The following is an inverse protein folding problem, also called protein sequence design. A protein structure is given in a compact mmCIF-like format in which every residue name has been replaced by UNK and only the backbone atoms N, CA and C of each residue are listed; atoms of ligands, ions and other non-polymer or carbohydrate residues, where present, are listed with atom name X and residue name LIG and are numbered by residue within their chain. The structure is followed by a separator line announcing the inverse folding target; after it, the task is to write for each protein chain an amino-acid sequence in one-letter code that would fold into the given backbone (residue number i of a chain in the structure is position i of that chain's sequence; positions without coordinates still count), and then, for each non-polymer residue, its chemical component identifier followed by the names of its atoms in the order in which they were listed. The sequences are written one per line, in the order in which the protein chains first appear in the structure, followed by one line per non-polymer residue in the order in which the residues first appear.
data_IF_799949059830
#
_entry.id   IF_799949059830
#
_cell.length_a   1.000
_cell.length_b   1.000
_cell.length_c   1.000
_cell.angle_alpha   90.00
_cell.angle_beta   90.00
_cell.angle_gamma   90.00
#
_symmetry.space_group_name_H-M   'P 1'
#
loop_
_entity.id
_entity.type
_entity.pdbx_description
1 polymer ?
#
# COMPACT_ATOMS: atom_id res chain seq x y z
N UNK A 1 26.64 -13.75 -23.21
CA UNK A 1 26.80 -12.15 -22.69
C UNK A 1 25.72 -11.29 -22.54
N UNK A 2 24.57 -11.45 -23.33
CA UNK A 2 23.46 -10.85 -23.36
C UNK A 2 22.61 -11.91 -22.41
N UNK A 3 23.00 -13.14 -22.57
CA UNK A 3 21.61 -13.61 -21.36
C UNK A 3 21.94 -13.58 -19.85
N UNK A 4 23.20 -13.25 -19.59
CA UNK A 4 23.63 -12.58 -17.86
C UNK A 4 22.84 -11.44 -17.73
N UNK A 5 23.12 -10.21 -18.71
CA UNK A 5 22.27 -8.92 -18.53
C UNK A 5 20.50 -9.07 -19.01
N UNK A 6 19.85 -9.79 -19.42
CA UNK A 6 18.67 -10.26 -19.63
C UNK A 6 18.01 -11.16 -18.33
N UNK A 7 18.69 -12.07 -17.67
CA UNK A 7 18.74 -12.46 -16.48
C UNK A 7 18.75 -11.46 -15.39
N UNK A 8 19.96 -10.69 -15.26
CA UNK A 8 19.79 -9.50 -14.17
C UNK A 8 18.83 -9.01 -14.49
N UNK A 9 18.44 -8.27 -15.57
CA UNK A 9 17.33 -7.46 -15.62
C UNK A 9 16.11 -7.34 -15.35
N UNK A 10 15.70 -9.17 -15.40
CA UNK A 10 14.32 -9.84 -14.96
C UNK A 10 14.23 -10.21 -13.35
N UNK A 11 15.99 -10.78 -12.84
CA UNK A 11 15.89 -11.33 -11.37
C UNK A 11 16.16 -9.89 -10.53
N UNK A 12 16.30 -8.65 -11.40
CA UNK A 12 16.59 -7.77 -10.29
C UNK A 12 15.94 -6.13 -10.47
N UNK A 13 15.79 -6.21 -11.77
CA UNK A 13 14.93 -4.65 -12.18
C UNK A 13 13.33 -4.76 -12.26
N UNK A 14 13.41 -5.98 -13.05
CA UNK A 14 11.95 -6.08 -13.07
C UNK A 14 10.81 -6.61 -11.72
N UNK A 15 12.02 -7.86 -10.88
CA UNK A 15 11.64 -8.12 -9.48
C UNK A 15 11.01 -6.76 -8.60
N UNK A 16 12.16 -6.00 -8.58
CA UNK A 16 12.07 -5.44 -7.20
C UNK A 16 11.04 -3.93 -7.96
N UNK A 17 10.42 -3.76 -9.51
CA UNK A 17 9.63 -2.49 -9.77
C UNK A 17 8.51 -3.41 -10.19
N UNK A 18 7.66 -4.81 -10.15
CA UNK A 18 7.07 -5.61 -10.15
C UNK A 18 6.40 -5.95 -8.00
N UNK A 19 8.06 -5.43 -7.40
CA UNK A 19 7.29 -5.54 -5.72
C UNK A 19 6.89 -4.21 -5.39
N UNK A 20 7.53 -3.14 -6.31
CA UNK A 20 6.39 -1.82 -5.77
C UNK A 20 5.35 -1.69 -6.33
N UNK A 21 4.71 -2.39 -7.57
CA UNK A 21 3.45 -2.15 -8.18
C UNK A 21 2.33 -3.16 -7.58
N UNK A 22 3.33 -4.17 -6.64
CA UNK A 22 2.24 -5.14 -5.68
C UNK A 22 1.93 -4.37 -4.65
N UNK A 23 2.67 -3.79 -3.99
CA UNK A 23 2.77 -2.93 -2.73
C UNK A 23 2.13 -1.47 -2.94
N UNK A 24 1.96 -1.14 -3.99
CA UNK A 24 1.01 0.28 -4.40
C UNK A 24 -0.59 0.03 -4.19
N UNK A 25 -0.74 -1.76 -4.89
CA UNK A 25 -1.96 -1.96 -5.03
C UNK A 25 -2.70 -2.87 -4.13
N UNK A 26 -1.57 -3.31 -3.14
CA UNK A 26 -1.71 -3.27 -1.50
C UNK A 26 -2.69 -2.61 -0.79
N UNK A 27 -3.69 -3.06 -0.27
CA UNK A 27 -4.59 -2.54 0.61
C UNK A 27 -4.10 -1.77 2.25
N UNK A 28 -2.70 -1.93 1.95
CA UNK A 28 -1.78 -1.82 3.78
C UNK A 28 -1.21 -0.27 3.17
N UNK A 29 -1.00 0.30 4.29
CA UNK A 29 -0.76 1.59 4.61
C UNK A 29 0.17 1.98 5.67
N UNK A 30 1.33 2.16 5.36
CA UNK A 30 2.10 2.28 6.81
C UNK A 30 3.49 2.05 6.87
N UNK A 31 3.87 2.04 8.35
CA UNK A 31 5.13 1.20 8.29
C UNK A 31 6.33 1.30 7.11
N UNK A 32 5.92 2.82 6.28
CA UNK A 32 7.09 3.36 5.22
C UNK A 32 7.62 2.10 4.28
N UNK A 33 6.36 1.55 4.29
CA UNK A 33 6.37 -0.31 3.50
C UNK A 33 6.20 0.64 1.91
N UNK A 34 5.45 1.11 1.65
CA UNK A 34 5.42 1.86 -0.19
C UNK A 34 6.76 2.83 -0.45
N UNK A 35 6.93 3.59 0.63
CA UNK A 35 8.45 4.35 0.60
C UNK A 35 9.50 3.54 0.17
N UNK A 36 9.66 2.07 1.04
CA UNK A 36 10.26 1.40 1.22
C UNK A 36 10.96 0.89 -0.27
N UNK A 37 9.70 0.33 -0.98
CA UNK A 37 9.46 -0.11 -2.29
C UNK A 37 9.97 0.34 -3.21
N UNK A 38 9.26 2.01 -3.10
CA UNK A 38 9.39 2.61 -4.13
C UNK A 38 11.27 2.81 -4.23
N UNK A 39 11.60 3.38 -3.21
CA UNK A 39 13.11 3.33 -3.11
C UNK A 39 13.93 2.21 -3.50
N UNK A 40 13.87 0.89 -3.06
CA UNK A 40 14.42 -0.47 -3.74
C UNK A 40 13.88 -0.50 -5.49
N UNK A 41 12.85 -0.05 -6.16
CA UNK A 41 12.99 0.02 -7.45
C UNK A 41 13.15 0.80 -7.88
N UNK A 42 13.61 2.32 -7.31
CA UNK A 42 14.03 3.25 -7.96
C UNK A 42 15.73 3.00 -8.11
N UNK A 43 16.23 2.12 -7.29
CA UNK A 43 17.82 1.83 -6.89
C UNK A 43 18.16 0.75 -8.04
N UNK A 44 17.12 -0.25 -8.22
CA UNK A 44 17.65 -1.35 -9.43
C UNK A 44 17.30 -0.73 -10.62
N UNK A 45 16.87 0.31 -11.13
CA UNK A 45 16.05 0.90 -12.36
C UNK A 45 17.21 2.15 -12.53
N UNK A 46 17.80 2.73 -11.54
CA UNK A 46 18.74 3.37 -11.57
C UNK A 46 20.34 3.04 -11.68
N UNK A 47 20.70 1.70 -11.64
CA UNK A 47 21.97 1.05 -11.14
C UNK A 47 21.78 0.14 -12.26
N UNK A 48 20.95 -0.19 -12.97
CA UNK A 48 20.90 -1.11 -13.97
C UNK A 48 22.24 -0.61 -15.81
N UNK A 49 22.05 0.86 -15.56
CA UNK A 49 23.37 0.94 -16.71
C UNK A 49 24.82 0.46 -16.37
N UNK A 50 24.98 0.61 -14.83
CA UNK A 50 26.62 -0.02 -14.65
C UNK A 50 26.59 -1.68 -15.11
N UNK A 51 25.30 -2.50 -15.41
CA UNK A 51 25.52 -3.70 -15.79
C UNK A 51 25.11 -3.71 -17.48
N UNK A 52 25.12 -3.02 -17.98
CA UNK A 52 25.09 -2.90 -19.65
C UNK A 52 27.13 -2.86 -19.87
N UNK A 53 26.78 -4.02 -21.13
CA UNK A 53 28.08 -4.28 -21.85
C UNK A 53 28.88 -2.73 -21.98
N UNK A 54 29.92 -2.46 -21.57
CA UNK A 54 30.74 -0.95 -21.81
C UNK A 54 30.86 -0.40 -23.63
N UNK A 55 30.31 -1.35 -24.22
CA UNK A 55 30.37 -0.98 -25.69
C UNK A 55 28.68 -0.46 -26.48
N UNK A 56 27.85 -0.83 -25.56
CA UNK A 56 26.58 -0.07 -25.36
C UNK A 56 26.13 0.97 -24.15
N UNK A 57 27.09 0.69 -23.21
CA UNK A 57 26.95 1.71 -22.26
C UNK A 57 26.71 3.17 -22.16
N UNK A 58 25.39 3.86 -22.44
CA UNK A 58 24.60 5.28 -22.60
C UNK A 58 25.22 5.87 -21.29
N UNK A 59 25.81 7.62 -21.19
CA UNK A 59 26.57 7.77 -20.32
C UNK A 59 24.88 8.24 -19.68
N UNK A 60 25.11 8.88 -18.31
CA UNK A 60 23.50 9.19 -17.48
C UNK A 60 23.16 10.40 -18.24
N UNK A 61 24.12 11.30 -18.67
CA UNK A 61 23.23 12.80 -19.60
C UNK A 61 22.44 11.84 -20.52
N UNK A 62 22.93 10.90 -21.49
CA UNK A 62 22.54 10.47 -22.43
C UNK A 62 21.30 9.60 -22.60
N UNK A 63 20.92 8.72 -21.19
CA UNK A 63 19.85 8.64 -20.67
C UNK A 63 18.83 9.83 -20.15
N UNK A 64 19.37 10.53 -19.58
CA UNK A 64 18.84 11.69 -19.18
C UNK A 64 17.57 12.71 -20.24
N UNK A 65 18.73 12.73 -21.51
CA UNK A 65 18.14 13.05 -22.60
C UNK A 65 17.17 12.79 -23.37
N UNK A 66 16.50 11.31 -23.35
CA UNK A 66 15.81 10.43 -23.68
C UNK A 66 14.76 10.13 -22.57
N UNK A 67 14.93 10.21 -21.11
CA UNK A 67 13.58 10.21 -20.23
C UNK A 67 14.02 10.98 -19.32
N UNK A 68 13.73 12.33 -19.20
CA UNK A 68 14.28 13.08 -18.08
C UNK A 68 14.10 12.71 -16.44
N UNK A 69 13.24 11.83 -16.52
CA UNK A 69 13.01 11.29 -14.99
C UNK A 69 13.90 10.14 -14.77
N UNK A 70 14.85 10.16 -15.55
CA UNK A 70 15.94 8.93 -15.12
C UNK A 70 17.29 10.08 -14.22
N UNK A 71 17.10 11.58 -14.45
CA UNK A 71 17.61 12.02 -13.03
C UNK A 71 17.34 12.29 -12.33
N UNK A 72 16.08 12.18 -12.40
CA UNK A 72 15.27 12.94 -11.25
C UNK A 72 15.44 10.88 -10.10
N UNK A 73 15.40 10.28 -10.95
CA UNK A 73 15.64 8.53 -10.61
C UNK A 73 16.62 9.05 -9.72
N UNK A 74 17.62 9.06 -10.18
CA UNK A 74 19.02 9.94 -9.73
C UNK A 74 19.19 9.90 -8.22
N UNK A 75 18.29 11.10 -8.20
CA UNK A 75 18.53 12.44 -7.10
C UNK A 75 17.46 11.46 -6.05
N UNK A 76 16.43 10.94 -6.03
CA UNK A 76 16.00 9.98 -5.48
C UNK A 76 16.60 9.26 -4.51
N UNK A 77 17.44 8.30 -5.61
CA UNK A 77 18.06 7.29 -4.97
C UNK A 77 19.30 7.79 -4.05
N UNK A 78 19.84 8.56 -4.89
CA UNK A 78 20.98 9.45 -3.64
C UNK A 78 20.86 10.03 -2.56
N UNK A 79 20.10 11.06 -2.57
CA UNK A 79 19.04 11.57 -1.35
C UNK A 79 18.78 10.33 -0.49
N UNK A 80 18.13 9.52 -0.69
CA UNK A 80 17.57 8.30 0.03
C UNK A 80 18.89 7.64 0.73
N UNK A 81 19.95 7.92 0.09
CA UNK A 81 21.45 6.90 0.64
C UNK A 81 22.22 7.70 1.58
N UNK A 82 22.11 8.79 1.23
CA UNK A 82 22.92 10.63 1.92
C UNK A 82 22.37 11.05 2.43
N UNK A 83 21.07 10.97 2.83
CA UNK A 83 20.10 11.84 3.36
C UNK A 83 19.70 13.62 2.82
N UNK A 84 20.54 13.76 2.32
CA UNK A 84 20.83 15.33 1.77
C UNK A 84 21.71 15.85 0.34
N UNK A 85 21.58 16.16 -0.10
CA UNK A 85 22.32 16.63 -1.81
C UNK A 85 23.15 17.77 -1.84
N UNK A 86 24.32 17.93 -1.62
CA UNK A 86 24.78 19.22 -1.83
C UNK A 86 24.88 20.19 -3.11
N UNK A 87 24.98 19.17 -3.85
CA UNK A 87 25.64 19.11 -5.62
C UNK A 87 24.63 20.47 -6.16
N UNK A 88 24.94 21.16 -7.13
CA UNK A 88 24.51 22.63 -7.33
C UNK A 88 23.72 22.03 -8.44
N UNK A 89 23.16 20.68 -9.38
CA UNK A 89 22.30 20.20 -10.43
C UNK A 89 21.59 19.23 -9.53
N UNK A 90 20.39 19.33 -8.82
CA UNK A 90 19.60 18.65 -8.28
C UNK A 90 18.15 19.30 -8.05
N UNK A 91 17.07 18.08 -8.40
CA UNK A 91 16.04 18.06 -8.54
C UNK A 91 15.34 17.83 -6.68
N UNK A 92 15.79 17.04 -6.17
CA UNK A 92 15.44 16.93 -4.88
C UNK A 92 16.81 17.25 -4.11
N UNK A 93 16.43 17.66 -2.67
CA UNK A 93 17.94 18.79 -1.97
C UNK A 93 17.37 17.26 -0.29
N UNK A 94 16.86 16.76 -0.21
CA UNK A 94 16.50 16.03 1.07
C UNK A 94 15.78 14.60 0.89
N UNK A 95 16.33 13.79 1.67
CA UNK A 95 15.23 12.52 1.63
C UNK A 95 13.80 13.00 2.36
N UNK A 96 13.52 13.04 3.46
CA UNK A 96 12.13 14.02 3.95
C UNK A 96 11.27 14.81 2.98
N UNK A 97 11.76 15.27 1.47
CA UNK A 97 11.48 15.64 0.62
C UNK A 97 10.43 14.34 -0.46
N UNK A 98 10.55 13.06 0.18
CA UNK A 98 10.11 11.60 -0.46
C UNK A 98 9.07 10.91 1.11
N UNK A 99 7.98 11.22 0.61
CA UNK A 99 7.17 11.27 1.58
C UNK A 99 5.99 9.74 1.15
N UNK A 100 5.19 9.45 1.60
CA UNK A 100 4.00 8.50 1.91
C UNK A 100 2.74 9.18 1.66
N UNK A 101 1.61 9.58 0.86
CA UNK A 101 0.75 10.17 0.92
C UNK A 101 -0.72 9.23 0.47
N UNK A 102 -1.93 9.45 1.34
CA UNK A 102 -2.95 9.06 1.56
C UNK A 102 -3.78 9.97 0.60
N UNK A 103 -4.43 9.77 -0.62
CA UNK A 103 -5.18 10.10 -1.17
C UNK A 103 -6.64 9.68 -0.75
N UNK A 104 -7.48 10.50 -0.24
CA UNK A 104 -9.17 9.81 0.40
C UNK A 104 -9.93 10.69 -0.81
N UNK A 105 -10.76 9.96 -1.93
CA UNK A 105 -11.72 10.46 -2.31
C UNK A 105 -13.16 9.79 -2.06
N UNK A 106 -14.29 10.97 -1.73
CA UNK A 106 -15.34 10.91 -1.07
C UNK A 106 -15.73 10.81 -2.85
N UNK A 107 -17.27 9.85 -2.45
CA UNK A 107 -18.44 9.95 -3.19
C UNK A 107 -19.68 9.52 -2.43
N UNK A 108 -21.09 9.50 -3.35
CA UNK A 108 -21.97 9.69 -2.86
C UNK A 108 -23.05 8.56 -3.38
N UNK A 109 -24.06 8.25 -2.96
CA UNK A 109 -24.96 7.35 -3.58
C UNK A 109 -26.18 7.40 -2.62
N UNK A 110 -27.20 6.63 -2.82
CA UNK A 110 -28.37 6.80 -1.94
C UNK A 110 -28.16 5.79 -0.64
N UNK A 111 -27.21 5.40 -0.04
CA UNK A 111 -26.96 4.83 0.81
C UNK A 111 -26.19 5.56 1.68
N UNK A 112 -25.80 7.02 1.06
CA UNK A 112 -24.88 7.93 2.02
C UNK A 112 -23.52 8.42 1.19
N UNK A 113 -22.30 8.67 2.10
CA UNK A 113 -21.11 8.40 1.52
C UNK A 113 -20.24 7.68 1.73
N UNK A 114 -18.97 7.34 0.70
CA UNK A 114 -18.36 6.26 0.83
C UNK A 114 -16.99 6.53 0.07
N UNK A 115 -15.86 6.10 0.32
CA UNK A 115 -14.33 6.63 -0.05
C UNK A 115 -13.99 5.55 -0.07
N UNK A 116 -12.85 5.79 -1.54
CA UNK A 116 -11.94 5.20 -2.09
C UNK A 116 -10.73 5.80 -1.70
N UNK A 117 -9.90 4.76 -0.98
CA UNK A 117 -8.27 5.59 -0.77
C UNK A 117 -7.65 4.78 -1.93
N UNK A 118 -6.27 5.58 -2.08
CA UNK A 118 -4.98 5.60 -2.70
C UNK A 118 -3.76 5.97 -2.26
N UNK A 119 -2.91 4.91 -2.36
CA UNK A 119 -1.87 5.13 -2.19
C UNK A 119 -0.12 5.81 -3.38
N UNK A 120 0.49 7.02 -2.45
CA UNK A 120 1.54 7.22 -3.18
C UNK A 120 2.34 7.25 -3.02
N UNK A 121 3.79 7.45 -3.53
CA UNK A 121 4.69 7.67 -2.82
C UNK A 121 5.27 8.82 -3.92
N UNK A 122 5.52 10.08 -3.32
CA UNK A 122 5.31 11.85 -4.09
C UNK A 122 7.06 11.88 -3.55
N UNK A 123 7.30 12.88 -4.59
CA UNK A 123 8.80 13.86 -4.42
C UNK A 123 8.05 15.11 -4.37
N UNK A 124 8.96 15.82 -3.49
CA UNK A 124 9.11 17.43 -3.63
C UNK A 124 9.89 18.19 -4.13
N UNK A 125 9.96 18.59 -5.49
CA UNK A 125 11.36 19.15 -6.30
C UNK A 125 11.51 20.89 -5.41
N UNK A 126 12.76 21.04 -5.25
CA UNK A 126 13.07 22.40 -5.27
C UNK A 126 12.61 23.70 -5.83
N UNK A 127 11.51 23.61 -7.00
CA UNK A 127 10.46 24.72 -7.05
C UNK A 127 9.37 24.62 -6.72
N UNK A 128 9.19 23.48 -5.53
CA UNK A 128 8.36 23.53 -4.87
C UNK A 128 6.86 22.27 -5.45
N UNK A 129 6.97 22.04 -6.61
CA UNK A 129 6.03 20.89 -7.00
C UNK A 129 6.50 19.73 -6.38
N UNK A 130 5.00 18.87 -7.09
CA UNK A 130 5.35 17.64 -6.61
C UNK A 130 5.10 16.37 -7.80
N UNK A 131 6.07 15.48 -7.70
CA UNK A 131 6.04 14.37 -8.52
C UNK A 131 5.34 13.10 -8.02
N UNK A 132 4.82 11.83 -8.94
CA UNK A 132 4.46 10.84 -8.24
C UNK A 132 5.81 10.12 -8.78
N UNK A 133 6.49 9.45 -7.86
CA UNK A 133 7.24 8.47 -7.56
C UNK A 133 6.94 7.17 -8.80
N UNK A 134 6.14 6.63 -8.63
CA UNK A 134 5.50 5.64 -9.61
C UNK A 134 5.26 5.79 -10.85
N UNK A 135 5.24 7.16 -11.82
CA UNK A 135 5.33 7.43 -12.60
C UNK A 135 6.53 7.50 -13.45
N UNK A 136 7.57 8.09 -12.23
CA UNK A 136 9.12 8.50 -12.77
C UNK A 136 9.65 6.72 -12.95
N UNK A 137 9.03 6.18 -12.01
CA UNK A 137 9.43 4.75 -11.89
C UNK A 137 9.52 3.68 -13.15
N UNK A 138 8.21 4.10 -13.86
CA UNK A 138 7.23 3.66 -14.82
C UNK A 138 7.95 3.99 -16.49
N UNK A 139 8.26 5.66 -16.28
CA UNK A 139 9.10 6.30 -17.21
C UNK A 139 10.46 5.97 -17.44
N UNK A 140 10.73 5.35 -16.68
CA UNK A 140 12.42 5.21 -16.31
C UNK A 140 12.33 3.53 -16.60
N UNK A 141 11.74 2.70 -16.45
CA UNK A 141 10.96 1.16 -17.09
C UNK A 141 10.96 1.18 -18.08
N UNK A 142 9.62 2.07 -19.15
CA UNK A 142 9.55 2.38 -20.23
C UNK A 142 11.06 2.42 -21.79
N UNK A 143 11.82 3.41 -20.56
CA UNK A 143 13.41 3.86 -21.34
C UNK A 143 14.19 2.34 -21.44
N UNK A 144 14.04 1.49 -20.13
CA UNK A 144 14.13 0.24 -20.20
C UNK A 144 14.06 -0.44 -21.22
N UNK A 145 12.75 -0.63 -21.22
CA UNK A 145 12.40 -1.43 -22.58
C UNK A 145 12.75 -1.20 -23.47
N UNK A 146 12.64 -0.15 -24.06
CA UNK A 146 13.65 0.90 -25.34
C UNK A 146 14.62 0.15 -25.51
N UNK A 147 15.95 0.53 -24.60
CA UNK A 147 17.17 0.24 -24.39
C UNK A 147 17.32 -0.81 -24.78
N UNK A 148 17.12 -2.28 -24.09
CA UNK A 148 17.08 -3.40 -23.62
C UNK A 148 16.88 -4.12 -25.35
N UNK A 149 15.35 -3.72 -26.36
CA UNK A 149 15.29 -3.94 -27.60
C UNK A 149 16.23 -3.27 -28.70
N UNK A 150 16.77 -2.42 -28.21
CA UNK A 150 17.46 -2.06 -29.48
C UNK A 150 18.83 -2.51 -29.36
N UNK A 151 19.31 -2.99 -27.99
CA UNK A 151 20.84 -3.57 -27.73
C UNK A 151 20.37 -5.36 -28.46
N UNK A 152 19.02 -5.53 -28.79
CA UNK A 152 18.69 -7.38 -28.70
C UNK A 152 18.50 -7.81 -27.86
N UNK A 153 18.67 -7.61 -26.42
CA UNK A 153 18.41 -8.58 -25.64
C UNK A 153 16.94 -8.85 -25.46
N UNK A 154 16.10 -7.96 -25.53
CA UNK A 154 14.68 -8.52 -25.56
C UNK A 154 14.35 -8.46 -27.09
N UNK A 155 13.70 -9.67 -27.30
CA UNK A 155 13.29 -9.79 -28.86
C UNK A 155 12.01 -8.70 -29.12
N UNK A 156 11.33 -8.55 -27.74
CA UNK A 156 10.08 -7.43 -28.55
C UNK A 156 10.71 -6.62 -27.84
N UNK A 157 9.96 -5.13 -28.06
CA UNK A 157 9.58 -3.90 -27.18
C UNK A 157 8.45 -4.21 -25.88
N UNK A 158 9.07 -4.19 -24.54
CA UNK A 158 7.49 -4.42 -23.51
C UNK A 158 7.49 -3.09 -23.19
N UNK A 159 6.21 -2.79 -22.95
CA UNK A 159 5.22 -2.08 -22.15
C UNK A 159 4.44 -1.87 -20.63
N UNK A 160 4.87 -1.00 -19.67
CA UNK A 160 4.00 -0.93 -18.67
C UNK A 160 2.25 -0.91 -18.98
N UNK A 161 1.40 -1.52 -18.66
CA UNK A 161 0.17 -1.12 -18.88
C UNK A 161 -0.05 0.31 -17.64
N UNK A 162 -0.24 1.33 -18.30
CA UNK A 162 -0.85 2.56 -18.02
C UNK A 162 -2.68 2.14 -17.83
N UNK A 163 -3.07 2.50 -16.27
CA UNK A 163 -4.43 2.94 -15.72
C UNK A 163 -4.45 3.80 -16.12
N UNK A 164 -5.95 3.94 -16.65
CA UNK A 164 -6.48 5.06 -17.21
C UNK A 164 -6.63 6.53 -16.10
N UNK A 165 -5.96 7.45 -15.84
CA UNK A 165 -6.89 8.00 -14.81
C UNK A 165 -8.68 7.83 -15.23
N UNK A 166 -9.00 7.24 -14.12
CA UNK A 166 -10.70 7.47 -14.55
C UNK A 166 -11.42 8.34 -13.90
N UNK A 167 -12.29 8.87 -14.57
CA UNK A 167 -12.75 10.28 -14.65
C UNK A 167 -14.35 10.05 -14.18
N UNK A 168 -14.35 8.84 -14.23
CA UNK A 168 -15.83 7.92 -13.82
C UNK A 168 -15.76 8.10 -12.03
N UNK A 169 -16.86 8.37 -11.79
CA UNK A 169 -16.99 7.69 -10.23
C UNK A 169 -17.16 6.40 -10.18
N UNK A 170 -16.12 5.60 -9.06
CA UNK A 170 -16.07 4.67 -8.52
C UNK A 170 -17.98 4.10 -7.91
N UNK A 171 -18.19 3.25 -7.92
CA UNK A 171 -19.47 2.44 -6.93
C UNK A 171 -18.84 2.14 -5.85
N UNK A 172 -19.84 1.95 -4.90
CA UNK A 172 -19.60 1.54 -3.43
C UNK A 172 -18.55 0.22 -3.30
N UNK A 173 -19.09 -0.67 -4.30
CA UNK A 173 -18.16 -2.27 -4.35
C UNK A 173 -17.18 -2.01 -5.29
N UNK A 174 -16.26 -1.05 -6.02
CA UNK A 174 -15.40 -0.88 -6.45
C UNK A 174 -14.36 0.15 -5.62
N UNK A 175 -14.62 0.23 -4.47
CA UNK A 175 -13.30 1.58 -3.96
C UNK A 175 -12.72 0.42 -2.98
N UNK A 176 -11.41 0.95 -3.45
CA UNK A 176 -10.08 0.28 -2.58
C UNK A 176 -10.15 0.73 -1.05
N UNK A 177 -10.37 0.08 -0.10
CA UNK A 177 -10.23 -0.47 1.21
C UNK A 177 -8.03 -0.18 1.31
N UNK A 178 -8.05 1.01 2.49
CA UNK A 178 -6.96 0.99 2.99
C UNK A 178 -6.92 1.07 4.61
N UNK A 179 -6.14 -0.17 4.76
CA UNK A 179 -5.94 -0.81 6.18
C UNK A 179 -4.49 0.16 6.44
N UNK A 180 -4.71 0.33 7.72
CA UNK A 180 -3.92 1.23 8.18
C UNK A 180 -2.90 0.78 9.38
N UNK A 181 -1.74 0.67 9.18
CA UNK A 181 -0.47 -0.71 9.59
C UNK A 181 0.08 0.67 11.12
N UNK A 182 0.07 0.21 12.06
CA UNK A 182 0.84 1.38 12.90
C UNK A 182 1.72 0.64 14.28
N UNK A 183 2.87 0.87 14.31
CA UNK A 183 3.76 0.16 15.44
C UNK A 183 3.06 0.65 16.55
N UNK A 184 3.10 0.61 17.76
CA UNK A 184 3.04 1.01 18.73
C UNK A 184 4.40 1.67 19.59
N UNK A 185 4.54 2.45 19.75
CA UNK A 185 6.05 3.11 20.52
C UNK A 185 6.88 3.31 19.14
N UNK A 186 5.98 3.71 17.88
CA UNK A 186 6.98 4.17 16.71
C UNK A 186 6.33 5.42 16.31
N UNK A 187 6.93 6.50 15.87
CA UNK A 187 6.74 7.42 15.20
C UNK A 187 5.76 7.14 13.92
N UNK A 188 4.66 7.97 14.28
CA UNK A 188 3.44 7.56 13.03
C UNK A 188 3.34 9.02 12.02
N UNK A 189 4.00 8.84 10.81
CA UNK A 189 3.53 10.37 10.12
C UNK A 189 3.06 9.50 9.16
N UNK A 190 1.84 10.34 8.42
CA UNK A 190 1.00 10.17 7.35
C UNK A 190 0.70 11.40 6.65
N UNK A 191 0.77 11.91 5.47
CA UNK A 191 0.32 13.09 4.55
C UNK A 191 -0.81 12.72 3.89
N UNK A 192 -1.45 13.30 4.13
CA UNK A 192 -3.56 12.96 3.73
C UNK A 192 -3.49 14.25 2.41
N UNK A 193 -4.41 13.47 1.45
CA UNK A 193 -4.98 14.66 0.76
C UNK A 193 -6.08 14.08 0.52
N UNK A 194 -7.53 14.92 1.42
CA UNK A 194 -8.74 14.46 0.74
C UNK A 194 -9.09 15.28 0.04
N UNK A 195 -9.90 14.81 -0.84
CA UNK A 195 -10.96 14.89 -1.98
C UNK A 195 -12.31 14.27 -2.52
N UNK A 196 -12.88 15.00 -3.17
CA UNK A 196 -14.51 14.54 -3.14
C UNK A 196 -14.71 14.69 -4.35
N UNK A 197 -15.84 13.95 -5.20
CA UNK A 197 -16.15 13.65 -6.46
C UNK A 197 -17.18 14.65 -6.76
N UNK A 198 -17.07 15.87 -7.89
CA UNK A 198 -18.04 16.48 -8.26
C UNK A 198 -18.62 16.03 -9.45
N UNK A 199 -19.94 15.92 -9.05
CA UNK A 199 -21.25 14.78 -10.53
C UNK A 199 -21.23 15.61 -11.18
N UNK A 200 -21.39 16.95 -10.90
CA UNK A 200 -21.87 18.05 -11.99
C UNK A 200 -21.00 18.12 -12.99
N UNK A 201 -19.35 18.33 -12.05
CA UNK A 201 -18.41 18.71 -13.09
C UNK A 201 -17.60 17.33 -13.66
N UNK A 202 -18.11 16.38 -13.38
CA UNK A 202 -17.66 14.97 -14.08
C UNK A 202 -15.98 14.77 -13.36
N UNK A 203 -15.45 15.17 -12.14
CA UNK A 203 -14.31 15.18 -11.80
C UNK A 203 -13.63 15.43 -10.21
N UNK A 204 -13.13 14.93 -10.31
CA UNK A 204 -12.58 14.95 -8.49
C UNK A 204 -11.51 16.39 -8.42
N UNK A 205 -12.16 17.21 -6.88
CA UNK A 205 -11.37 18.09 -6.44
C UNK A 205 -11.14 18.14 -5.30
N UNK A 206 -10.06 18.76 -4.84
CA UNK A 206 -9.58 19.01 -3.62
C UNK A 206 -10.80 19.47 -2.52
N UNK A 207 -10.61 18.97 -1.19
CA UNK A 207 -11.57 19.32 -0.14
C UNK A 207 -10.75 20.75 0.49
N UNK A 208 -11.34 21.73 -0.13
CA UNK A 208 -10.65 23.18 1.03
C UNK A 208 -11.04 22.87 2.24
N UNK A 209 -10.07 22.89 3.31
CA UNK A 209 -9.47 22.38 4.60
C UNK A 209 -9.19 24.22 5.33
N UNK A 210 -8.76 24.70 4.09
CA UNK A 210 -8.41 26.55 4.87
C UNK A 210 -9.22 27.17 6.14
N UNK A 211 -10.43 26.44 5.86
CA UNK A 211 -11.28 27.44 6.92
C UNK A 211 -11.41 26.46 8.42
N UNK A 212 -11.16 24.58 7.91
CA UNK A 212 -11.61 23.80 8.77
C UNK A 212 -11.09 24.33 10.61
N UNK A 213 -11.31 24.35 11.37
CA UNK A 213 -11.60 24.71 12.89
C UNK A 213 -10.50 23.40 13.55
N UNK A 214 -11.23 22.86 13.15
CA UNK A 214 -10.78 21.48 13.69
C UNK A 214 -11.20 20.08 12.81
N UNK A 215 -10.35 19.20 12.35
CA UNK A 215 -9.56 17.96 11.98
C UNK A 215 -9.86 16.89 12.78
N UNK A 216 -10.72 15.87 13.11
CA UNK A 216 -10.85 14.86 14.13
C UNK A 216 -10.62 13.42 13.02
N UNK A 217 -9.59 12.77 13.22
CA UNK A 217 -9.35 11.97 13.13
C UNK A 217 -10.33 10.49 13.69
N UNK A 218 -10.46 8.99 13.61
CA UNK A 218 -10.90 8.65 14.76
C UNK A 218 -10.10 7.15 14.20
N UNK A 219 -9.31 6.79 14.84
CA UNK A 219 -9.08 5.36 14.86
C UNK A 219 -9.23 3.98 15.29
N UNK A 220 -9.90 3.22 14.91
CA UNK A 220 -10.77 2.26 15.58
C UNK A 220 -10.07 0.98 15.34
N UNK A 221 -9.49 0.57 16.58
CA UNK A 221 -9.16 -0.71 16.25
C UNK A 221 -9.80 -1.90 15.50
N UNK A 222 -9.26 -2.53 15.16
CA UNK A 222 -9.98 -3.85 14.45
C UNK A 222 -10.97 -4.54 15.70
N UNK A 223 -12.05 -4.90 15.64
CA UNK A 223 -12.63 -5.59 16.31
C UNK A 223 -12.63 -6.97 16.08
N UNK A 224 -12.07 -7.94 17.22
CA UNK A 224 -12.22 -9.23 16.88
C UNK A 224 -12.87 -10.02 16.89
N UNK A 225 -14.26 -10.23 15.68
CA UNK A 225 -15.14 -11.25 16.02
C UNK A 225 -14.58 -12.48 15.79
N UNK A 226 -15.32 -13.60 16.91
CA UNK A 226 -14.41 -14.71 17.58
C UNK A 226 -16.15 -15.39 16.86
N UNK A 227 -16.23 -16.33 16.41
CA UNK A 227 -17.56 -17.55 16.13
C UNK A 227 -17.12 -19.01 16.73
N UNK A 228 -17.82 -18.48 17.99
CA UNK A 228 -18.29 -19.85 18.51
C UNK A 228 -19.41 -21.17 18.44
N UNK A 229 -18.78 -21.62 17.78
CA UNK A 229 -19.80 -22.98 17.39
C UNK A 229 -20.26 -24.62 18.78
N UNK A 230 -21.38 -24.53 19.48
CA UNK A 230 -21.51 -25.62 20.59
C UNK A 230 -22.47 -26.22 19.95
N UNK A 231 -21.85 -27.82 19.55
CA UNK A 231 -22.38 -29.19 19.30
C UNK A 231 -23.52 -29.44 20.65
N UNK A 232 -24.40 -29.92 20.16
CA UNK A 232 -25.09 -30.56 21.56
C UNK A 232 -25.07 -32.10 21.33
N UNK A 233 -24.13 -32.87 22.13
CA UNK A 233 -23.63 -34.02 22.02
C UNK A 233 -24.59 -35.34 22.11
N UNK A 234 -25.88 -34.79 22.25
CA UNK A 234 -27.29 -36.03 21.97
C UNK A 234 -28.07 -35.95 20.84
N UNK A 235 -28.33 -34.17 20.11
CA UNK A 235 -28.94 -34.38 18.94
C UNK A 235 -28.11 -33.70 18.23
N UNK A 236 -26.23 -33.70 18.15
CA UNK A 236 -25.96 -33.32 16.76
C UNK A 236 -25.98 -31.54 16.54
N UNK A 237 -26.83 -31.04 16.87
CA UNK A 237 -27.68 -29.64 16.29
C UNK A 237 -26.50 -28.74 16.82
N UNK A 238 -25.64 -27.86 15.62
CA UNK A 238 -24.56 -26.72 16.15
C UNK A 238 -24.95 -25.24 16.24
N UNK A 239 -25.40 -24.93 17.53
CA UNK A 239 -25.33 -23.19 17.55
C UNK A 239 -23.77 -22.39 17.51
N UNK A 240 -24.40 -21.65 16.37
CA UNK A 240 -23.29 -20.45 16.27
C UNK A 240 -23.50 -18.71 16.98
N UNK A 241 -22.55 -18.74 17.58
CA UNK A 241 -22.70 -17.20 18.12
C UNK A 241 -20.88 -16.56 17.59
N UNK A 242 -21.30 -15.26 17.41
CA UNK A 242 -20.64 -14.23 17.11
C UNK A 242 -20.41 -13.52 18.85
N UNK A 243 -18.90 -13.58 19.42
CA UNK A 243 -18.34 -12.72 20.47
C UNK A 243 -17.69 -11.87 20.22
N UNK A 244 -17.61 -11.05 20.21
CA UNK A 244 -17.00 -9.57 19.96
C UNK A 244 -15.86 -9.66 21.27
N UNK A 245 -14.20 -9.79 21.00
CA UNK A 245 -13.57 -9.91 21.86
C UNK A 245 -13.15 -8.18 22.24
N UNK A 246 -12.80 -8.23 23.63
CA UNK A 246 -11.64 -6.90 24.02
C UNK A 246 -10.54 -6.88 23.53
N UNK A 247 -9.95 -5.94 23.69
CA UNK A 247 -8.12 -5.65 23.12
C UNK A 247 -8.08 -6.48 24.27
N UNK A 248 -7.65 -6.90 25.37
CA UNK A 248 -6.77 -7.83 26.07
C UNK A 248 -7.30 -8.67 25.53
N UNK A 249 -8.01 -9.62 25.42
CA UNK A 249 -8.52 -10.94 24.63
C UNK A 249 -8.19 -11.39 23.61
N UNK A 250 -7.88 -10.26 22.63
CA UNK A 250 -7.62 -10.35 21.52
C UNK A 250 -6.27 -10.51 21.49
N UNK A 251 -5.45 -9.60 22.08
CA UNK A 251 -3.90 -9.90 22.18
C UNK A 251 -3.44 -11.02 22.97
N UNK A 252 -4.13 -11.63 23.76
CA UNK A 252 -3.99 -13.08 24.25
C UNK A 252 -4.28 -14.40 23.38
N UNK A 253 -5.58 -13.98 22.85
CA UNK A 253 -5.55 -15.20 21.68
C UNK A 253 -4.53 -15.15 20.54
N UNK A 254 -3.93 -13.96 20.35
CA UNK A 254 -3.13 -13.82 18.83
C UNK A 254 -1.64 -14.47 19.24
N UNK A 255 -1.48 -14.39 20.85
CA UNK A 255 0.16 -14.84 20.92
C UNK A 255 0.01 -16.38 21.47
N UNK A 256 -1.21 -17.47 21.14
CA UNK A 256 -1.60 -18.51 21.57
C UNK A 256 -1.04 -19.51 20.22
N UNK A 257 0.04 -20.25 20.05
CA UNK A 257 0.46 -20.82 19.53
C UNK A 257 0.37 -22.11 19.30
N UNK A 258 -0.63 -22.73 20.25
CA UNK A 258 -1.11 -24.38 20.03
C UNK A 258 -3.01 -24.47 19.94
N UNK A 259 -2.92 -25.06 19.59
CA UNK A 259 -5.18 -25.53 19.11
C UNK A 259 -5.27 -25.56 20.91
N UNK A 260 -4.67 -26.84 21.68
CA UNK A 260 -4.93 -26.68 22.89
C UNK A 260 -5.18 -25.28 23.37
N UNK A 261 -3.96 -24.46 23.46
CA UNK A 261 -4.29 -23.19 24.43
C UNK A 261 -5.17 -22.15 23.90
N UNK A 262 -5.53 -22.73 22.48
CA UNK A 262 -6.84 -21.58 21.73
C UNK A 262 -8.04 -22.55 22.44
N UNK A 263 -8.01 -23.55 22.49
CA UNK A 263 -9.58 -24.34 23.15
C UNK A 263 -9.59 -24.00 24.52
N UNK A 264 -8.45 -23.70 25.36
CA UNK A 264 -8.66 -23.29 26.67
C UNK A 264 -8.87 -22.22 26.64
N UNK A 265 -8.79 -21.28 25.62
CA UNK A 265 -8.88 -20.03 26.36
C UNK A 265 -10.20 -19.64 26.04
N UNK A 266 -10.87 -20.15 24.82
CA UNK A 266 -12.07 -20.05 24.45
C UNK A 266 -13.41 -20.57 25.48
N UNK A 267 -12.62 -21.80 26.31
CA UNK A 267 -13.49 -22.27 27.01
C UNK A 267 -13.44 -20.79 28.04
N UNK A 268 -12.40 -20.53 28.58
CA UNK A 268 -12.37 -19.21 29.52
C UNK A 268 -13.20 -18.19 29.07
N UNK A 269 -13.22 -17.84 27.87
CA UNK A 269 -13.53 -16.69 27.47
C UNK A 269 -15.35 -16.94 27.34
N UNK A 270 -15.50 -18.17 27.24
CA UNK A 270 -17.03 -18.36 27.02
C UNK A 270 -17.66 -18.59 28.79
N UNK A 271 -16.89 -19.09 29.62
CA UNK A 271 -17.19 -18.63 31.35
C UNK A 271 -17.02 -17.56 31.73
N UNK A 272 -16.34 -16.15 31.08
CA UNK A 272 -16.02 -15.37 31.48
C UNK A 272 -17.48 -14.14 31.23
N UNK A 273 -17.43 -14.56 30.04
CA UNK A 273 -19.10 -13.62 29.49
C UNK A 273 -20.39 -13.53 29.89
N UNK A 274 -20.45 -14.55 30.93
CA UNK A 274 -21.54 -14.47 32.12
C UNK A 274 -22.49 -15.44 31.91
N UNK A 275 -23.22 -16.05 32.69
CA UNK A 275 -24.30 -17.05 32.30
C UNK A 275 -25.16 -16.87 30.75
N UNK A 276 -25.31 -15.62 31.09
CA UNK A 276 -26.82 -15.13 30.40
C UNK A 276 -26.39 -15.96 28.64
N UNK A 277 -25.31 -15.82 27.98
CA UNK A 277 -25.33 -16.07 26.81
C UNK A 277 -24.92 -17.31 26.59
N UNK A 278 -24.56 -18.03 27.54
CA UNK A 278 -24.22 -19.82 27.13
C UNK A 278 -25.38 -20.20 27.67
N UNK A 279 -26.41 -19.92 28.87
CA UNK A 279 -27.61 -20.60 29.42
C UNK A 279 -28.58 -20.06 28.30
N UNK A 280 -28.72 -19.12 27.37
CA UNK A 280 -29.56 -18.87 26.45
C UNK A 280 -29.23 -19.86 25.43
N UNK A 281 -28.01 -20.25 24.63
CA UNK A 281 -27.74 -21.50 24.22
C UNK A 281 -27.88 -22.62 24.73
N UNK A 282 -27.32 -22.83 25.76
CA UNK A 282 -28.27 -24.43 26.75
C UNK A 282 -29.52 -24.19 26.47
N UNK A 283 -29.95 -22.81 26.86
CA UNK A 283 -31.61 -23.22 27.18
C UNK A 283 -32.64 -23.40 26.07
N UNK A 284 -31.85 -22.70 24.80
CA UNK A 284 -32.47 -22.86 22.92
C UNK A 284 -31.90 -24.48 22.67
N UNK A 285 -31.34 -25.17 23.44
CA UNK A 285 -30.62 -26.08 23.01
C UNK A 285 -31.60 -27.49 23.64
N UNK A 286 -31.67 -26.79 24.87
CA UNK A 286 -32.56 -28.00 25.85
C UNK A 286 -33.89 -28.06 25.95
N UNK A 287 -34.31 -26.64 25.38
CA UNK A 287 -35.92 -26.76 25.15
C UNK A 287 -36.26 -27.01 23.78
N UNK A 288 -35.56 -27.97 22.68
CA UNK A 288 -36.10 -28.49 21.56
C UNK A 288 -36.10 -29.67 21.73
N UNK A 289 -36.11 -30.31 23.25
CA UNK A 289 -35.68 -31.62 23.51
C UNK A 289 -37.37 -32.19 23.63
#
# INVERSE_FOLDING_TARGET
MFDDLKAYFYENVVAAFNGYLQTKRDGQYGASRDLRAAINAATALYHLREHIPAAHRKSRKDLALQCPDYDLLGDIVNVAKHRTLTKDYRFVADAENIFEQLVTTRYQDAAGDYYDGEKKVLVRLLDGSTRDVGEVLINVMEMWFGELHQMGVLRERQHVERRPEVPEPKTRGNVRPVNLEIAAGIRFKVEMKPQSYNYDAGRVEPVDLSQAREITFTVREPKFELEVGLQNSVTGEIVKRTIELTQEQSRRFAVLSSEQERQEFLVQLGQEYSPTALEDIIREINGRV
#
